data_IF_872653473434
#
_entry.id   IF_872653473434
#
_cell.length_a   1.000
_cell.length_b   1.000
_cell.length_c   1.000
_cell.angle_alpha   90.00
_cell.angle_beta   90.00
_cell.angle_gamma   90.00
#
_symmetry.space_group_name_H-M   'P 1'
#
loop_
_entity.id
_entity.type
_entity.pdbx_description
1 polymer ?
#
# COMPACT_ATOMS: atom_id res chain seq x y z
N UNK A 1 26.92 -15.47 17.93
CA UNK A 1 25.88 -15.32 18.28
C UNK A 1 25.37 -13.75 17.32
N UNK A 2 24.11 -14.53 16.90
CA UNK A 2 23.49 -13.79 15.97
C UNK A 2 22.62 -12.40 16.69
N UNK A 3 22.76 -11.31 15.97
CA UNK A 3 22.27 -10.24 17.04
C UNK A 3 20.61 -10.58 16.51
N UNK A 4 19.79 -10.31 17.31
CA UNK A 4 18.25 -10.55 17.36
C UNK A 4 17.93 -8.51 17.73
N UNK A 5 16.80 -8.76 16.60
CA UNK A 5 16.07 -6.94 16.73
C UNK A 5 14.83 -7.52 16.89
N UNK A 6 13.88 -7.02 17.43
CA UNK A 6 12.46 -6.55 17.63
C UNK A 6 12.18 -6.06 16.40
N UNK A 7 11.08 -6.22 15.38
CA UNK A 7 10.73 -5.08 14.42
C UNK A 7 9.38 -5.63 14.00
N UNK A 8 8.63 -4.39 13.40
CA UNK A 8 7.47 -4.23 12.60
C UNK A 8 7.54 -3.93 11.31
N UNK A 9 6.42 -3.73 10.52
CA UNK A 9 6.51 -2.81 9.28
C UNK A 9 5.08 -2.21 9.60
N UNK A 10 5.55 -0.97 8.92
CA UNK A 10 4.39 0.28 8.84
C UNK A 10 3.95 -0.16 7.75
N UNK A 11 3.23 -0.26 7.01
CA UNK A 11 2.33 0.24 5.79
C UNK A 11 1.48 1.23 6.00
N UNK A 12 1.68 2.43 4.99
CA UNK A 12 1.60 3.75 4.76
C UNK A 12 1.18 4.18 3.64
N UNK A 13 -0.02 4.78 3.61
CA UNK A 13 -0.68 5.64 2.54
C UNK A 13 -1.24 6.81 2.87
N UNK A 14 -0.85 7.90 1.72
CA UNK A 14 -1.45 8.95 1.74
C UNK A 14 -2.29 9.53 0.87
N UNK A 15 -2.95 10.75 0.53
CA UNK A 15 -3.80 11.28 -0.19
C UNK A 15 -2.89 12.25 -0.45
N UNK A 16 -1.71 12.62 -1.38
CA UNK A 16 -1.42 14.34 -1.41
C UNK A 16 -2.14 15.24 -1.67
N UNK A 17 -3.70 15.34 -1.71
CA UNK A 17 -4.22 16.21 -2.92
C UNK A 17 -5.42 16.82 -0.76
N UNK A 18 -5.38 15.65 -0.19
CA UNK A 18 -5.94 16.13 1.03
C UNK A 18 -5.45 15.96 2.33
N UNK A 19 -4.33 15.18 2.38
CA UNK A 19 -3.74 14.87 3.63
C UNK A 19 -4.63 13.29 4.29
N UNK A 20 -5.56 13.08 3.43
CA UNK A 20 -6.16 11.61 4.47
C UNK A 20 -5.11 10.71 4.26
N UNK A 21 -4.80 9.65 5.32
CA UNK A 21 -3.62 8.82 5.32
C UNK A 21 -4.66 8.30 6.27
N UNK A 22 -4.18 6.34 5.43
CA UNK A 22 -4.57 5.01 6.13
C UNK A 22 -3.04 4.54 6.57
N UNK A 23 -3.01 3.19 7.54
CA UNK A 23 -2.26 2.83 8.07
C UNK A 23 -2.46 1.44 8.27
N UNK A 24 -1.68 0.28 8.15
CA UNK A 24 -1.22 -0.87 9.12
C UNK A 24 0.07 -1.22 9.60
N UNK A 25 -0.04 -1.45 10.66
CA UNK A 25 0.69 -2.24 11.23
C UNK A 25 0.78 -4.10 11.62
N UNK A 26 2.35 -4.64 11.25
CA UNK A 26 2.45 -5.91 11.12
C UNK A 26 3.66 -6.65 11.81
N UNK A 27 3.40 -7.92 11.70
CA UNK A 27 4.60 -8.60 11.89
C UNK A 27 5.88 -9.26 11.16
N UNK A 28 5.16 -9.25 9.69
CA UNK A 28 5.36 -9.07 8.46
C UNK A 28 5.14 -8.68 7.18
N UNK A 29 5.80 -8.68 6.15
CA UNK A 29 5.68 -8.13 4.78
C UNK A 29 5.66 -8.71 3.83
N UNK A 30 3.81 -9.40 3.21
CA UNK A 30 3.89 -9.98 2.27
C UNK A 30 2.71 -9.23 1.32
N UNK A 31 2.23 -10.28 0.53
CA UNK A 31 1.04 -9.55 -0.30
C UNK A 31 -0.14 -9.43 0.56
N UNK A 32 -0.54 -10.81 1.35
CA UNK A 32 -1.81 -10.28 2.24
C UNK A 32 -2.38 -9.44 3.15
N UNK A 33 -0.76 -8.98 3.51
CA UNK A 33 -0.95 -7.49 4.42
C UNK A 33 -1.18 -6.38 3.83
N UNK A 34 -0.36 -6.49 1.94
CA UNK A 34 -0.66 -5.13 1.67
C UNK A 34 -2.24 -5.47 1.03
N UNK A 35 -2.95 -6.75 0.52
CA UNK A 35 -4.17 -6.25 0.36
C UNK A 35 -5.46 -5.66 1.38
N UNK A 36 -4.67 -6.04 2.51
CA UNK A 36 -5.67 -5.22 4.01
C UNK A 36 -5.27 -4.51 3.71
N UNK A 37 -3.99 -3.82 3.64
CA UNK A 37 -3.96 -2.56 3.34
C UNK A 37 -4.78 -1.56 2.34
N UNK A 38 -4.67 -2.05 1.09
CA UNK A 38 -5.57 -1.55 -0.24
C UNK A 38 -6.93 -1.70 0.67
N UNK A 39 -7.50 -3.02 1.23
CA UNK A 39 -8.83 -2.70 1.67
C UNK A 39 -9.31 -1.80 2.74
N UNK A 40 -8.51 -1.12 3.75
CA UNK A 40 -8.72 -0.02 4.30
C UNK A 40 -8.64 1.24 3.33
N UNK A 41 -7.66 1.61 2.46
CA UNK A 41 -7.65 2.62 1.28
C UNK A 41 -8.52 2.55 0.64
N UNK A 42 -9.16 1.49 0.23
CA UNK A 42 -10.22 1.43 -0.69
C UNK A 42 -11.89 1.83 0.42
N UNK A 43 -11.87 1.59 1.43
CA UNK A 43 -12.85 2.22 2.50
C UNK A 43 -12.93 3.38 2.27
N UNK A 44 -11.74 4.30 2.80
CA UNK A 44 -11.66 5.38 2.54
C UNK A 44 -11.52 6.35 1.78
N UNK A 45 -11.50 5.75 0.47
CA UNK A 45 -11.79 6.66 -0.76
C UNK A 45 -13.09 7.25 -1.14
N UNK A 46 -13.26 8.81 -1.33
CA UNK A 46 -15.34 8.91 -1.06
C UNK A 46 -15.81 8.36 -2.43
N UNK A 47 -17.30 8.73 -1.74
CA UNK A 47 -18.43 7.96 -3.08
C UNK A 47 -18.26 8.47 -4.40
N UNK A 48 -18.03 7.84 -5.54
CA UNK A 48 -17.69 8.34 -6.59
C UNK A 48 -16.33 8.85 -6.80
N UNK A 49 -15.06 8.46 -6.14
CA UNK A 49 -13.96 8.89 -6.60
C UNK A 49 -13.53 7.15 -6.80
N UNK A 50 -12.47 7.52 -7.81
CA UNK A 50 -11.65 6.01 -7.87
C UNK A 50 -9.85 6.91 -7.14
N UNK A 51 -8.82 5.58 -6.40
CA UNK A 51 -7.68 6.11 -6.39
C UNK A 51 -6.62 5.37 -7.09
N UNK A 52 -5.93 6.42 -7.45
CA UNK A 52 -4.34 5.59 -7.79
C UNK A 52 -3.32 5.73 -6.87
N UNK A 53 -3.12 3.98 -6.41
CA UNK A 53 -2.12 3.91 -5.55
C UNK A 53 -0.84 4.01 -6.41
N UNK A 54 0.09 5.04 -5.94
CA UNK A 54 1.25 5.00 -6.88
C UNK A 54 2.47 4.63 -5.52
N UNK A 55 3.39 3.53 -6.08
CA UNK A 55 4.12 2.67 -5.64
C UNK A 55 5.25 2.09 -5.94
N UNK A 56 6.63 2.29 -5.41
CA UNK A 56 7.70 1.06 -5.78
C UNK A 56 7.82 -0.18 -6.76
N UNK A 57 8.92 -0.42 -6.84
CA UNK A 57 8.65 -1.80 -7.47
C UNK A 57 8.94 -3.40 -6.84
N UNK A 58 8.65 -2.92 -5.53
CA UNK A 58 8.70 -4.06 -4.51
C UNK A 58 8.07 -5.27 -4.55
N UNK A 59 8.11 -6.39 -4.44
CA UNK A 59 7.66 -7.80 -4.78
C UNK A 59 6.21 -7.77 -4.21
N UNK A 60 5.78 -7.13 -3.20
CA UNK A 60 4.37 -7.15 -2.63
C UNK A 60 3.51 -6.00 -3.58
N UNK A 61 4.04 -5.28 -4.30
CA UNK A 61 3.17 -4.11 -4.94
C UNK A 61 2.63 -4.73 -6.37
N UNK A 62 2.01 -5.43 -6.49
CA UNK A 62 1.52 -6.05 -7.38
C UNK A 62 0.27 -5.62 -8.09
N UNK A 63 0.19 -5.08 -9.60
CA UNK A 63 -1.18 -4.68 -10.23
C UNK A 63 -2.75 -5.34 -9.99
N UNK A 64 -2.34 -6.81 -9.73
CA UNK A 64 -3.04 -7.94 -9.68
C UNK A 64 -4.02 -7.78 -8.43
N UNK A 65 -3.15 -7.11 -7.37
CA UNK A 65 -3.71 -7.04 -5.82
C UNK A 65 -4.93 -6.20 -5.84
N UNK A 66 -5.12 -5.17 -7.24
CA UNK A 66 -6.29 -3.64 -7.36
C UNK A 66 -6.89 -4.49 -8.09
N UNK A 67 -7.68 -5.59 -8.52
CA UNK A 67 -8.40 -6.73 -9.83
C UNK A 67 -9.64 -7.00 -8.55
N UNK A 68 -9.30 -7.08 -7.49
CA UNK A 68 -10.54 -6.83 -6.52
C UNK A 68 -11.07 -5.95 -5.86
N UNK A 69 -10.82 -5.03 -6.48
CA UNK A 69 -11.65 -3.63 -5.88
C UNK A 69 -11.87 -2.78 -7.01
N UNK A 70 -12.87 -2.19 -6.71
CA UNK A 70 -13.83 -1.44 -8.11
C UNK A 70 -13.34 0.00 -8.20
N UNK A 71 -12.72 0.33 -6.99
CA UNK A 71 -12.43 2.05 -7.25
C UNK A 71 -10.77 2.06 -6.57
N UNK A 72 -10.02 1.24 -7.14
CA UNK A 72 -8.67 1.17 -6.62
C UNK A 72 -7.49 0.47 -8.09
N UNK A 73 -6.97 1.37 -8.46
CA UNK A 73 -5.89 0.96 -9.53
C UNK A 73 -4.13 1.37 -8.90
N UNK A 74 -3.30 0.43 -9.24
CA UNK A 74 -2.34 0.68 -9.14
C UNK A 74 -1.18 1.12 -10.45
N UNK A 75 -0.14 2.18 -10.04
CA UNK A 75 0.85 2.95 -11.21
C UNK A 75 2.34 2.53 -10.30
N UNK A 76 3.28 1.81 -10.65
CA UNK A 76 4.56 1.77 -10.75
C UNK A 76 5.64 2.74 -11.13
N UNK A 77 5.83 3.52 -9.74
CA UNK A 77 7.34 4.49 -10.47
C UNK A 77 8.25 3.26 -11.23
N UNK A 78 9.49 3.94 -12.00
CA UNK A 78 10.23 3.31 -12.02
C UNK A 78 11.10 2.79 -11.41
N UNK A 79 12.13 1.71 -11.67
CA UNK A 79 13.20 1.39 -11.14
C UNK A 79 14.08 2.52 -10.24
N UNK A 80 14.59 2.12 -9.18
CA UNK A 80 15.36 3.61 -8.12
C UNK A 80 14.84 4.77 -8.46
N UNK A 81 14.00 4.91 -8.45
CA UNK A 81 12.74 6.35 -8.72
C UNK A 81 11.87 6.43 -7.05
N UNK A 82 13.23 6.92 -6.03
CA UNK A 82 12.20 7.37 -4.73
C UNK A 82 12.00 8.74 -4.23
N UNK A 83 11.81 9.42 -5.67
CA UNK A 83 11.67 10.57 -5.63
C UNK A 83 9.96 11.06 -6.55
#
# INVERSE_FOLDING_TARGET
>A
KQQQFEYAYLFGAVCPATGDTEALIAPIMNMDVMEKHLALIGQKVPKGRHAVIVVDGAAWHQVHLTEKFDNLSIIKLPPYSPE
#
